data_IF_951064732465
#
_entry.id   IF_951064732465
#
_cell.length_a   1.000
_cell.length_b   1.000
_cell.length_c   1.000
_cell.angle_alpha   90.00
_cell.angle_beta   90.00
_cell.angle_gamma   90.00
#
_symmetry.space_group_name_H-M   'P 1'
#
loop_
_entity.id
_entity.type
_entity.pdbx_description
1 polymer ?
#
# COMPACT_ATOMS: atom_id res chain seq x y z
N UNK A 1 38.10 -40.98 23.25
CA UNK A 1 38.58 -40.81 24.35
C UNK A 1 39.59 -39.24 23.91
N UNK A 2 38.40 -38.38 25.21
CA UNK A 2 39.20 -36.72 24.95
C UNK A 2 39.67 -36.88 26.50
N UNK A 3 40.70 -35.83 25.98
CA UNK A 3 41.10 -35.27 27.59
C UNK A 3 40.38 -33.99 27.63
N UNK A 4 39.83 -34.12 29.31
CA UNK A 4 39.16 -32.29 29.48
C UNK A 4 40.61 -31.93 30.21
N UNK A 5 40.47 -30.67 29.70
CA UNK A 5 40.79 -29.14 30.12
C UNK A 5 39.33 -28.32 30.07
N UNK A 6 39.33 -27.77 31.35
CA UNK A 6 37.94 -26.99 31.99
C UNK A 6 39.13 -25.33 32.63
N UNK A 7 38.97 -24.32 32.00
CA UNK A 7 38.54 -23.02 32.69
C UNK A 7 37.60 -22.15 31.91
N UNK A 8 36.21 -21.41 32.41
CA UNK A 8 36.16 -20.75 33.62
C UNK A 8 36.42 -19.24 32.91
N UNK A 9 35.16 -18.34 32.64
CA UNK A 9 35.08 -17.30 33.40
C UNK A 9 33.62 -16.75 33.29
N UNK A 10 32.49 -16.66 33.55
CA UNK A 10 32.00 -15.98 34.32
C UNK A 10 32.49 -14.28 34.32
N UNK A 11 31.26 -13.24 33.91
CA UNK A 11 30.64 -12.44 34.91
C UNK A 11 29.88 -11.46 34.14
N UNK A 12 28.55 -11.05 34.53
CA UNK A 12 27.68 -9.95 34.64
C UNK A 12 28.38 -8.62 34.56
N UNK A 13 27.02 -7.80 34.22
CA UNK A 13 27.22 -6.72 34.23
C UNK A 13 25.96 -5.59 34.06
N UNK A 14 24.98 -5.46 34.89
CA UNK A 14 23.81 -4.37 34.05
C UNK A 14 24.54 -2.98 34.45
N UNK A 15 24.07 -1.88 33.99
CA UNK A 15 24.21 -0.36 34.78
C UNK A 15 23.18 0.19 33.77
N UNK A 16 22.13 0.47 34.42
CA UNK A 16 21.21 1.80 34.52
C UNK A 16 22.21 2.98 34.84
N UNK A 17 22.00 4.03 33.44
CA UNK A 17 22.36 5.42 33.80
C UNK A 17 20.93 6.00 33.01
N UNK A 18 19.71 6.70 34.02
CA UNK A 18 19.16 7.51 33.39
C UNK A 18 19.73 9.03 33.41
N UNK A 19 19.46 9.64 31.77
CA UNK A 19 19.82 11.30 31.82
C UNK A 19 18.50 11.26 31.05
N UNK A 20 18.30 12.09 31.45
CA UNK A 20 17.24 13.96 30.84
C UNK A 20 16.46 13.72 29.94
N UNK A 21 15.12 13.96 30.25
CA UNK A 21 13.83 13.89 29.93
C UNK A 21 13.83 15.42 29.03
N UNK A 22 14.23 15.77 27.90
CA UNK A 22 13.49 16.64 26.64
C UNK A 22 12.53 16.42 26.03
N UNK A 23 11.20 17.45 25.51
CA UNK A 23 10.63 16.69 25.01
C UNK A 23 11.03 16.37 23.68
N UNK A 24 10.53 14.98 23.78
CA UNK A 24 10.95 14.19 22.46
C UNK A 24 9.54 14.14 21.27
N UNK A 25 10.31 14.56 20.52
CA UNK A 25 9.79 15.03 18.93
C UNK A 25 8.94 13.43 18.70
N UNK A 26 7.94 13.20 18.51
CA UNK A 26 7.44 11.99 18.04
C UNK A 26 8.37 11.18 16.91
N UNK A 27 9.25 9.93 17.59
CA UNK A 27 9.90 9.46 16.38
C UNK A 27 8.58 8.14 15.49
N UNK A 28 8.69 8.67 14.38
CA UNK A 28 7.97 8.05 13.59
C UNK A 28 7.76 6.56 14.07
N UNK A 29 6.62 5.79 13.82
CA UNK A 29 6.68 4.56 14.15
C UNK A 29 7.14 3.58 13.88
N UNK A 30 7.56 2.66 14.88
CA UNK A 30 8.51 1.70 14.88
C UNK A 30 8.16 0.55 13.38
N UNK A 31 9.35 0.22 12.83
CA UNK A 31 8.92 -0.92 11.71
C UNK A 31 8.63 -1.91 12.46
N UNK A 32 7.74 -2.81 11.99
CA UNK A 32 8.22 -4.42 12.38
C UNK A 32 9.00 -5.46 11.66
N UNK A 33 9.76 -5.50 12.74
CA UNK A 33 11.04 -6.00 11.92
C UNK A 33 10.98 -6.88 10.72
N UNK A 34 11.12 -6.62 9.64
CA UNK A 34 10.53 -7.76 8.46
C UNK A 34 11.37 -9.06 8.71
N UNK A 35 10.29 -10.53 8.16
CA UNK A 35 11.10 -11.55 8.29
C UNK A 35 12.30 -11.09 7.05
N UNK A 36 12.72 -13.08 7.30
CA UNK A 36 13.88 -12.80 6.00
C UNK A 36 13.88 -12.89 5.02
N UNK A 37 13.72 -12.04 4.00
CA UNK A 37 13.10 -11.77 3.14
C UNK A 37 12.16 -11.00 2.42
N UNK A 38 11.52 -10.60 3.16
CA UNK A 38 10.30 -9.16 3.56
C UNK A 38 10.48 -8.00 3.38
N UNK A 39 10.35 -7.56 2.09
CA UNK A 39 10.50 -5.64 2.09
C UNK A 39 10.10 -5.05 3.59
N UNK A 40 10.91 -4.21 4.05
CA UNK A 40 10.69 -3.11 4.95
C UNK A 40 9.67 -2.41 5.02
N UNK A 41 8.50 -2.37 5.45
CA UNK A 41 7.28 -1.13 5.03
C UNK A 41 7.14 -0.71 6.23
N UNK A 42 7.37 0.65 6.30
CA UNK A 42 6.65 1.72 7.64
C UNK A 42 5.60 2.20 6.90
N UNK A 43 4.69 3.38 8.32
CA UNK A 43 3.54 4.40 7.78
C UNK A 43 3.71 5.05 8.61
N UNK A 44 4.08 6.14 8.47
CA UNK A 44 3.13 7.42 9.05
C UNK A 44 2.01 7.92 9.06
N UNK A 45 1.35 8.60 10.15
CA UNK A 45 0.07 8.76 9.83
C UNK A 45 0.05 10.76 10.61
N UNK A 46 -0.13 11.60 9.53
CA UNK A 46 -0.67 12.97 9.84
C UNK A 46 -1.61 13.63 9.80
N UNK A 47 -2.55 14.32 10.57
CA UNK A 47 -3.86 15.06 10.59
C UNK A 47 -5.05 14.20 11.24
N UNK A 48 -6.08 14.21 10.94
CA UNK A 48 -6.95 13.80 11.01
C UNK A 48 -7.88 12.67 10.14
N UNK A 49 -7.39 11.53 10.08
CA UNK A 49 -7.27 10.79 8.95
C UNK A 49 -9.00 10.48 8.94
N UNK A 50 -9.88 10.28 8.12
CA UNK A 50 -11.59 9.89 7.97
C UNK A 50 -11.43 8.49 8.10
N UNK A 51 -12.61 7.84 8.86
CA UNK A 51 -12.68 6.22 8.84
C UNK A 51 -13.20 5.53 7.53
N UNK A 52 -13.29 4.56 8.02
CA UNK A 52 -13.68 3.52 6.68
C UNK A 52 -12.27 3.26 5.67
N UNK A 53 -10.88 3.32 5.83
CA UNK A 53 -9.93 3.16 4.80
C UNK A 53 -9.33 1.84 5.54
N UNK A 54 -9.71 1.40 6.50
CA UNK A 54 -8.93 -0.46 6.77
C UNK A 54 -9.47 -0.95 6.10
N UNK A 55 -8.82 -2.07 5.18
CA UNK A 55 -9.34 -3.22 4.24
C UNK A 55 -8.57 -3.59 3.20
N UNK A 56 -8.78 -4.14 2.57
CA UNK A 56 -7.66 -4.61 0.87
C UNK A 56 -8.48 -3.97 -0.08
N UNK A 57 -7.60 -3.43 -0.61
CA UNK A 57 -7.82 -2.41 -1.91
C UNK A 57 -7.09 -3.07 -2.98
N UNK A 58 -7.89 -2.70 -4.36
CA UNK A 58 -7.30 -2.97 -5.76
C UNK A 58 -7.35 -1.31 -5.99
N UNK A 59 -5.61 -0.87 -6.38
CA UNK A 59 -5.99 0.85 -6.28
C UNK A 59 -5.56 -0.03 -8.25
N UNK A 60 -6.34 0.37 -8.91
CA UNK A 60 -6.00 0.62 -9.85
C UNK A 60 -6.17 2.35 -10.92
N UNK A 61 -4.99 2.55 -11.24
CA UNK A 61 -4.16 3.55 -11.57
C UNK A 61 -4.70 3.72 -12.84
N UNK A 62 -4.57 4.86 -13.79
CA UNK A 62 -4.30 5.43 -15.26
C UNK A 62 -3.14 6.47 -15.39
N UNK A 63 -1.72 6.29 -15.83
CA UNK A 63 -1.59 6.95 -16.07
C UNK A 63 -1.80 7.65 -17.70
N UNK A 64 -1.58 9.12 -17.69
CA UNK A 64 -1.71 9.95 -18.86
C UNK A 64 -0.76 10.40 -19.54
N UNK A 65 0.00 9.98 -20.19
CA UNK A 65 0.81 10.44 -21.35
C UNK A 65 0.02 11.17 -22.83
N UNK A 66 0.73 11.93 -23.36
CA UNK A 66 0.31 12.29 -24.57
C UNK A 66 -0.20 11.02 -25.70
N UNK A 67 -0.95 10.65 -25.55
CA UNK A 67 -1.97 9.56 -27.05
C UNK A 67 -1.37 8.30 -26.39
N UNK A 68 -1.18 8.22 -25.02
CA UNK A 68 -1.27 6.95 -24.08
C UNK A 68 -1.60 7.25 -22.87
N UNK A 69 -2.69 6.11 -22.40
CA UNK A 69 -3.03 6.10 -21.29
C UNK A 69 -2.57 4.48 -20.88
N UNK A 70 -1.21 4.17 -20.01
CA UNK A 70 -1.21 3.12 -19.04
C UNK A 70 -1.80 2.71 -18.04
N UNK A 71 -2.40 1.29 -17.77
CA UNK A 71 -3.11 1.61 -16.40
C UNK A 71 -2.14 0.33 -15.77
N UNK A 72 -2.47 0.78 -14.53
CA UNK A 72 -1.82 0.13 -13.65
C UNK A 72 -2.66 -0.49 -12.51
N UNK A 73 -2.10 -1.77 -11.86
CA UNK A 73 -2.61 -2.16 -10.99
C UNK A 73 -1.73 -1.99 -9.76
N UNK A 74 -2.21 -2.46 -8.06
CA UNK A 74 -1.92 -2.20 -6.69
C UNK A 74 -1.99 -2.80 -5.50
N UNK A 75 -1.95 -3.42 -4.68
CA UNK A 75 -2.47 -4.02 -3.57
C UNK A 75 -2.01 -3.05 -2.79
N UNK A 76 -3.34 -2.58 -1.55
CA UNK A 76 -3.12 -2.45 -0.32
C UNK A 76 -3.59 -2.91 0.41
N UNK A 77 -3.36 -3.48 1.82
CA UNK A 77 -3.54 -3.39 2.97
C UNK A 77 -3.53 -2.63 4.41
N UNK A 78 -4.90 -1.54 4.27
CA UNK A 78 -4.65 -0.70 5.57
C UNK A 78 -5.05 -1.65 6.71
N UNK A 79 -4.49 -1.64 7.30
CA UNK A 79 -5.19 -1.95 8.85
C UNK A 79 -4.62 -1.29 9.98
N UNK A 80 -5.63 -1.91 11.01
CA UNK A 80 -5.15 -0.57 12.50
C UNK A 80 -3.88 -1.35 12.78
N UNK A 81 -3.00 -0.41 13.27
CA UNK A 81 -1.76 -0.80 13.72
C UNK A 81 -1.96 -0.22 15.46
N UNK A 82 -0.61 -0.18 16.09
CA UNK A 82 -0.98 -0.43 17.27
C UNK A 82 -0.36 1.35 18.19
N UNK A 83 -0.43 1.63 16.95
CA UNK A 83 -0.30 3.57 17.20
C UNK A 83 -0.77 4.08 16.17
N UNK A 84 -1.42 3.78 14.93
CA UNK A 84 -1.83 4.41 13.80
C UNK A 84 -2.81 3.03 13.01
N UNK A 85 -3.03 3.43 11.59
CA UNK A 85 -3.38 3.02 10.61
C UNK A 85 -2.15 2.62 9.90
N UNK A 86 -1.80 1.54 9.82
CA UNK A 86 -1.17 1.06 8.72
C UNK A 86 -1.43 0.92 7.10
N UNK A 87 -0.45 1.36 6.45
CA UNK A 87 -0.76 0.76 4.73
C UNK A 87 0.04 0.06 4.43
N UNK A 88 -0.24 -1.37 3.59
CA UNK A 88 1.13 -1.99 3.34
C UNK A 88 0.99 -2.27 1.88
N UNK A 89 2.37 -2.20 1.32
CA UNK A 89 2.00 -2.20 -0.18
C UNK A 89 1.93 -3.82 -0.14
N UNK A 90 1.34 -4.64 -0.88
CA UNK A 90 1.08 -5.82 -1.24
C UNK A 90 1.61 -6.29 -2.14
N UNK A 91 3.09 -6.84 -1.95
CA UNK A 91 4.29 -6.86 -3.14
C UNK A 91 4.18 -8.38 -4.14
N UNK A 92 2.41 -8.07 -4.78
CA UNK A 92 2.31 -9.17 -5.41
C UNK A 92 1.63 -9.48 -6.35
N UNK A 93 1.87 -10.29 -7.39
CA UNK A 93 1.59 -10.29 -8.60
C UNK A 93 -0.30 -10.42 -8.62
N UNK A 94 -0.93 -9.85 -9.99
CA UNK A 94 -2.33 -10.09 -10.22
C UNK A 94 -2.33 -11.38 -10.26
N UNK A 95 -3.63 -12.37 -10.09
CA UNK A 95 -4.15 -13.29 -10.79
C UNK A 95 -4.38 -13.49 -12.23
N UNK A 96 -3.46 -14.23 -12.97
CA UNK A 96 -3.16 -14.12 -14.60
C UNK A 96 -4.48 -13.87 -15.17
N UNK A 97 -5.85 -14.04 -15.13
CA UNK A 97 -7.10 -13.52 -15.72
C UNK A 97 -7.09 -12.25 -15.39
N UNK A 98 -6.83 -11.75 -14.45
CA UNK A 98 -6.90 -9.94 -14.02
C UNK A 98 -5.67 -9.14 -14.62
N UNK A 99 -4.74 -9.98 -14.46
CA UNK A 99 -3.81 -8.88 -15.37
C UNK A 99 -3.93 -9.12 -16.74
N UNK A 100 -4.25 -9.95 -17.44
CA UNK A 100 -4.97 -10.53 -18.83
C UNK A 100 -6.23 -9.25 -19.38
N UNK A 101 -7.06 -8.53 -17.99
CA UNK A 101 -7.63 -8.02 -18.43
C UNK A 101 -7.30 -6.30 -18.20
N UNK A 102 -6.25 -6.08 -16.86
CA UNK A 102 -5.33 -4.84 -17.21
C UNK A 102 -4.85 -4.78 -18.58
N UNK A 103 -4.10 -5.69 -18.68
CA UNK A 103 -3.50 -5.83 -20.32
C UNK A 103 -4.25 -5.33 -21.42
N UNK A 104 -5.35 -5.48 -21.47
CA UNK A 104 -6.22 -5.57 -22.70
C UNK A 104 -7.13 -3.98 -22.65
N UNK A 105 -7.36 -3.62 -21.73
CA UNK A 105 -7.26 -2.14 -21.28
C UNK A 105 -6.26 -1.33 -21.46
N UNK A 106 -4.95 -1.70 -20.79
CA UNK A 106 -4.46 -0.93 -21.68
C UNK A 106 -3.40 -1.04 -23.14
N UNK A 107 -4.00 -2.02 -23.97
CA UNK A 107 -3.96 -2.11 -25.05
C UNK A 107 -5.02 -1.49 -26.27
N UNK A 108 -6.15 -1.21 -25.27
CA UNK A 108 -7.30 -0.61 -25.93
C UNK A 108 -7.29 1.10 -25.84
N UNK A 109 -6.44 1.59 -24.74
CA UNK A 109 -6.04 2.81 -24.47
C UNK A 109 -6.98 3.16 -23.68
N UNK A 110 -7.43 2.00 -22.24
CA UNK A 110 -8.53 2.70 -21.31
C UNK A 110 -8.57 2.39 -20.19
N UNK A 111 -8.81 2.80 -18.94
CA UNK A 111 -8.30 2.64 -17.64
C UNK A 111 -9.43 1.04 -17.51
N UNK A 112 -8.51 0.41 -17.17
CA UNK A 112 -9.52 -0.88 -16.53
C UNK A 112 -10.53 -0.60 -14.87
N UNK A 113 -11.50 -1.13 -15.20
CA UNK A 113 -12.57 -0.92 -13.95
C UNK A 113 -12.82 -2.12 -13.98
N UNK A 114 -12.63 -2.74 -12.44
CA UNK A 114 -12.82 -4.23 -12.08
C UNK A 114 -14.37 -4.26 -11.72
N UNK A 115 -14.88 -5.69 -12.26
CA UNK A 115 -16.20 -5.40 -11.93
C UNK A 115 -16.37 -6.62 -10.71
N UNK A 116 -17.07 -6.70 -10.12
CA UNK A 116 -17.70 -7.90 -8.85
C UNK A 116 -17.18 -9.02 -8.63
N UNK A 117 -17.16 -9.53 -10.23
CA UNK A 117 -16.44 -11.16 -9.95
C UNK A 117 -15.14 -11.18 -10.06
N UNK A 118 -14.27 -9.86 -10.60
CA UNK A 118 -12.83 -9.62 -10.17
C UNK A 118 -12.33 -9.17 -8.97
N UNK A 119 -13.21 -8.71 -8.21
CA UNK A 119 -12.86 -8.62 -7.08
C UNK A 119 -13.31 -9.27 -6.58
N UNK A 120 -14.22 -10.34 -6.42
CA UNK A 120 -14.45 -11.55 -5.51
C UNK A 120 -13.32 -12.63 -5.97
N UNK A 121 -12.68 -12.85 -7.05
CA UNK A 121 -11.83 -13.69 -7.28
C UNK A 121 -10.43 -13.11 -7.37
N UNK A 122 -9.85 -11.96 -6.90
CA UNK A 122 -9.03 -11.38 -5.97
C UNK A 122 -8.68 -11.91 -4.50
N UNK A 123 -10.23 -11.46 -4.16
CA UNK A 123 -10.70 -11.59 -2.83
C UNK A 123 -10.83 -12.98 -2.18
N UNK A 124 -10.34 -14.38 -3.11
CA UNK A 124 -10.16 -15.56 -2.79
C UNK A 124 -8.81 -15.73 -2.94
N UNK A 125 -8.16 -15.18 -3.76
CA UNK A 125 -6.51 -15.97 -3.70
C UNK A 125 -6.05 -14.34 -3.07
N UNK A 126 -6.02 -13.85 -2.01
CA UNK A 126 -5.76 -12.70 -1.94
C UNK A 126 -4.24 -13.31 -1.28
N UNK A 127 -4.86 -14.25 -0.40
CA UNK A 127 -3.41 -14.82 0.48
C UNK A 127 -2.44 -15.69 -0.17
N UNK A 128 -3.05 -16.32 -1.40
CA UNK A 128 -2.03 -17.08 -2.09
C UNK A 128 -1.53 -16.36 -3.12
N UNK A 129 -1.79 -15.27 -3.30
CA UNK A 129 -1.23 -14.39 -4.27
C UNK A 129 0.47 -14.32 -4.63
N UNK A 130 1.03 -14.76 -5.52
CA UNK A 130 2.72 -15.17 -5.82
C UNK A 130 3.21 -14.07 -5.35
N UNK A 131 4.02 -13.96 -4.46
CA UNK A 131 5.09 -12.77 -4.53
C UNK A 131 5.62 -12.18 -5.25
N UNK A 132 5.66 -10.46 -5.65
CA UNK A 132 6.38 -10.03 -6.55
C UNK A 132 7.76 -8.80 -5.49
N UNK A 133 8.10 -9.64 -5.15
CA UNK A 133 9.15 -9.07 -4.10
C UNK A 133 10.40 -8.22 -5.20
N UNK A 134 10.41 -8.22 -6.32
CA UNK A 134 11.75 -8.49 -7.40
C UNK A 134 12.36 -7.25 -7.35
N UNK A 135 12.70 -6.48 -6.43
CA UNK A 135 12.92 -4.98 -7.21
C UNK A 135 13.14 -4.06 -5.63
N UNK A 136 11.92 -4.03 -4.68
CA UNK A 136 12.23 -2.87 -3.67
C UNK A 136 12.51 -3.77 -2.52
N UNK A 137 13.62 -2.79 -1.77
CA UNK A 137 14.54 -2.66 -0.92
C UNK A 137 13.61 -2.32 0.68
N UNK A 138 13.02 -1.28 0.18
CA UNK A 138 12.03 -0.55 1.36
C UNK A 138 10.81 0.51 0.66
N UNK A 139 9.88 -0.05 1.67
CA UNK A 139 8.33 1.10 0.91
C UNK A 139 7.99 2.23 2.69
N UNK A 140 8.00 3.07 2.52
CA UNK A 140 7.35 4.31 3.10
C UNK A 140 6.19 4.47 2.75
N UNK A 141 5.19 4.35 3.60
CA UNK A 141 4.11 5.02 3.70
C UNK A 141 3.98 6.27 4.47
N UNK A 142 2.65 7.07 3.57
CA UNK A 142 2.44 8.53 4.81
C UNK A 142 0.94 8.59 4.50
N UNK A 143 -0.23 8.49 5.52
CA UNK A 143 -1.57 8.93 5.26
C UNK A 143 -1.70 10.40 5.91
N UNK A 144 -1.84 11.26 5.01
CA UNK A 144 -1.94 12.78 5.23
C UNK A 144 -3.35 13.25 4.99
N UNK A 145 -4.13 13.55 6.42
CA UNK A 145 -5.08 14.38 6.21
C UNK A 145 -5.19 15.45 5.27
N UNK A 146 -6.18 16.19 4.72
CA UNK A 146 -6.30 17.77 4.37
C UNK A 146 -5.87 18.93 5.47
N UNK A 147 -6.22 18.36 6.73
CA UNK A 147 -5.77 19.40 8.01
C UNK A 147 -4.19 19.54 8.17
N UNK A 148 -3.44 18.50 7.94
CA UNK A 148 -2.36 18.29 8.32
C UNK A 148 -1.29 18.35 6.52
N UNK A 149 -1.86 19.28 5.33
CA UNK A 149 -1.12 19.10 4.46
C UNK A 149 0.28 19.44 4.42
N UNK A 150 1.36 18.99 4.46
CA UNK A 150 2.77 19.84 4.00
C UNK A 150 2.40 20.94 3.01
N UNK A 151 3.67 22.17 3.01
CA UNK A 151 3.22 23.10 1.63
C UNK A 151 3.58 22.26 0.41
N UNK A 152 4.19 21.28 0.42
CA UNK A 152 4.03 20.34 -1.06
C UNK A 152 3.38 20.23 -1.34
N UNK A 153 2.23 19.43 -0.69
CA UNK A 153 0.75 19.20 -0.92
C UNK A 153 -0.46 19.66 -0.62
N UNK A 154 -0.36 21.03 -0.11
CA UNK A 154 -0.98 21.88 -0.16
C UNK A 154 -0.99 22.82 -0.97
N UNK A 155 -0.26 23.16 -1.59
CA UNK A 155 -0.10 24.19 -3.04
C UNK A 155 0.28 23.56 -3.90
N UNK A 156 0.28 21.78 -4.22
CA UNK A 156 0.17 21.10 -5.01
C UNK A 156 -1.10 21.08 -5.93
N UNK A 157 -1.08 21.06 -7.28
CA UNK A 157 -2.69 21.10 -8.04
C UNK A 157 -2.87 19.54 -7.63
N UNK A 158 -2.36 18.53 -7.75
CA UNK A 158 -2.90 17.16 -7.49
C UNK A 158 -3.98 16.72 -6.10
N UNK A 159 -3.29 17.37 -5.29
CA UNK A 159 -3.97 17.48 -3.83
C UNK A 159 -5.60 18.31 -3.68
N UNK A 160 -5.56 19.36 -4.76
CA UNK A 160 -6.54 20.31 -4.99
C UNK A 160 -7.44 19.71 -4.56
N UNK A 161 -8.23 19.46 -3.01
CA UNK A 161 -10.07 19.34 -2.89
C UNK A 161 -9.47 17.82 -2.70
N UNK A 162 -8.50 17.38 -2.32
CA UNK A 162 -8.93 15.84 -1.53
C UNK A 162 -8.95 15.70 -0.36
N UNK A 163 -9.39 15.41 0.28
CA UNK A 163 -9.77 14.90 2.10
C UNK A 163 -8.70 14.41 2.28
N UNK A 164 -8.26 13.17 1.56
CA UNK A 164 -6.57 13.34 2.56
C UNK A 164 -5.72 12.41 1.08
N UNK A 165 -4.33 12.34 1.60
CA UNK A 165 -3.30 11.88 0.28
C UNK A 165 -2.33 10.10 1.38
N UNK A 166 -2.72 9.56 0.37
CA UNK A 166 -1.63 8.61 0.94
C UNK A 166 -0.33 8.29 -0.28
N UNK A 167 0.94 8.81 0.71
CA UNK A 167 2.08 8.83 0.00
C UNK A 167 3.34 7.66 -0.16
N UNK A 168 2.85 7.21 -1.09
CA UNK A 168 4.28 6.30 -1.34
C UNK A 168 5.43 6.16 -1.33
N UNK A 169 6.70 5.85 -1.13
CA UNK A 169 8.05 6.41 -1.38
C UNK A 169 8.36 4.85 -1.52
N UNK A 170 8.85 4.25 -2.80
CA UNK A 170 9.97 2.79 -2.46
C UNK A 170 11.10 3.13 -2.76
N UNK A 171 11.98 2.61 -2.37
CA UNK A 171 13.65 2.38 -2.63
C UNK A 171 13.51 0.97 -3.43
N UNK A 172 14.35 0.83 -4.02
CA UNK A 172 15.14 0.07 -5.14
C UNK A 172 16.10 -0.21 -4.91
N UNK A 173 17.00 -1.85 -4.63
CA UNK A 173 18.13 -2.04 -4.76
C UNK A 173 18.81 -2.87 -6.59
N UNK A 174 19.85 -3.11 -6.53
CA UNK A 174 20.67 -2.93 -7.81
C UNK A 174 20.85 -1.85 -8.68
N UNK A 175 21.62 -2.46 -9.67
CA UNK A 175 21.70 -1.51 -10.79
C UNK A 175 20.24 -1.24 -11.73
N UNK A 176 20.01 -0.26 -11.47
CA UNK A 176 18.79 0.18 -12.05
C UNK A 176 18.48 1.86 -12.54
N UNK A 177 18.04 1.62 -13.89
CA UNK A 177 17.72 3.10 -14.26
C UNK A 177 16.64 4.27 -12.97
N UNK A 178 15.59 3.82 -12.32
CA UNK A 178 14.96 4.07 -11.31
C UNK A 178 15.59 3.30 -9.87
N UNK A 179 15.87 4.69 -9.09
CA UNK A 179 16.47 4.13 -7.90
C UNK A 179 15.28 4.34 -6.53
N UNK A 180 14.85 5.45 -7.15
CA UNK A 180 13.34 5.65 -6.09
C UNK A 180 12.06 6.26 -7.10
N UNK A 181 10.98 5.70 -6.20
CA UNK A 181 9.66 6.13 -6.78
C UNK A 181 9.31 6.72 -6.08
N UNK A 182 8.12 7.92 -6.17
CA UNK A 182 7.43 9.17 -5.10
C UNK A 182 6.11 8.88 -5.68
N UNK A 183 4.53 8.36 -4.79
CA UNK A 183 3.99 8.18 -5.57
C UNK A 183 2.57 8.83 -4.72
N UNK A 184 1.85 9.82 -5.03
CA UNK A 184 0.76 10.50 -4.69
C UNK A 184 -0.31 10.58 -4.07
N UNK A 185 -1.33 9.81 -4.08
CA UNK A 185 -2.59 9.02 -4.33
C UNK A 185 -3.68 10.04 -3.52
N UNK A 186 -3.62 11.25 -4.01
CA UNK A 186 -4.89 12.28 -3.08
C UNK A 186 -6.41 11.79 -3.45
N UNK A 187 -6.90 11.50 -2.83
CA UNK A 187 -7.77 10.82 -2.47
C UNK A 187 -9.27 12.25 -2.45
N UNK A 188 -10.05 12.43 -3.23
CA UNK A 188 -11.41 13.43 -3.43
C UNK A 188 -12.34 12.52 -3.38
N UNK A 189 -12.74 11.54 -3.69
CA UNK A 189 -13.52 10.91 -3.35
C UNK A 189 -13.53 9.33 -2.50
N UNK A 190 -14.09 9.43 -1.31
CA UNK A 190 -13.98 8.17 -0.07
C UNK A 190 -15.37 8.30 0.09
N UNK A 191 -15.37 6.55 0.49
CA UNK A 191 -16.59 5.84 0.16
C UNK A 191 -16.10 3.89 1.22
N UNK A 192 -16.67 3.32 1.68
CA UNK A 192 -16.47 2.20 2.53
C UNK A 192 -16.05 1.11 1.15
N UNK A 193 -16.92 1.04 -0.04
CA UNK A 193 -16.50 0.39 -1.03
C UNK A 193 -15.15 0.66 -2.07
N UNK A 194 -15.06 2.16 -1.91
CA UNK A 194 -14.49 3.12 -3.39
C UNK A 194 -13.94 4.17 -2.86
N UNK A 195 -12.34 4.21 -2.89
CA UNK A 195 -11.97 5.49 -3.08
C UNK A 195 -11.41 6.30 -4.51
N UNK A 196 -11.41 7.35 -5.13
CA UNK A 196 -11.30 7.79 -6.11
C UNK A 196 -10.70 9.20 -6.00
N UNK A 197 -9.59 9.69 -7.03
CA UNK A 197 -8.79 11.16 -7.24
C UNK A 197 -7.81 10.82 -8.31
N UNK A 198 -6.93 11.81 -7.79
CA UNK A 198 -5.52 11.78 -8.66
C UNK A 198 -4.45 11.22 -7.94
N UNK A 199 -3.16 11.07 -9.35
CA UNK A 199 -2.54 10.25 -9.01
C UNK A 199 -1.55 10.77 -9.56
N UNK A 200 -0.38 11.06 -8.76
CA UNK A 200 1.14 11.63 -9.60
C UNK A 200 1.92 10.66 -8.82
N UNK A 201 3.14 10.32 -10.03
CA UNK A 201 4.25 9.41 -9.91
C UNK A 201 5.52 10.00 -9.74
N UNK A 202 6.50 10.11 -9.22
CA UNK A 202 8.00 10.67 -9.42
C UNK A 202 8.54 9.87 -9.23
N UNK A 203 9.52 9.64 -10.40
CA UNK A 203 10.85 8.13 -10.20
C UNK A 203 11.80 9.29 -10.35
N UNK A 204 12.67 8.85 -9.79
CA UNK A 204 14.38 8.97 -9.65
C UNK A 204 15.35 7.92 -10.04
N UNK A 205 16.28 8.71 -10.75
CA UNK A 205 17.59 7.35 -11.49
C UNK A 205 18.43 8.31 -10.12
N UNK A 206 19.77 7.19 -10.62
CA UNK A 206 20.76 7.47 -10.03
C UNK A 206 22.07 8.62 -10.94
N UNK A 207 22.90 9.73 -10.13
CA UNK A 207 23.88 10.67 -10.67
C UNK A 207 23.26 12.22 -10.20
N UNK A 208 24.14 13.00 -9.87
CA UNK A 208 24.10 14.42 -9.48
C UNK A 208 24.04 15.17 -10.81
N UNK A 209 23.19 16.24 -10.75
CA UNK A 209 21.95 16.23 -10.21
C UNK A 209 20.67 15.09 -10.67
N UNK A 210 19.70 14.00 -10.00
CA UNK A 210 19.37 12.68 -10.28
C UNK A 210 18.03 13.12 -11.48
N UNK A 211 18.22 12.45 -12.45
CA UNK A 211 17.31 12.32 -13.65
C UNK A 211 15.55 11.89 -12.75
N UNK A 212 14.93 13.23 -12.88
CA UNK A 212 13.52 12.58 -12.47
C UNK A 212 12.18 13.00 -13.36
N UNK A 213 11.52 12.03 -13.80
CA UNK A 213 10.36 11.85 -14.28
C UNK A 213 9.54 11.61 -13.59
N UNK A 214 8.30 12.85 -13.82
CA UNK A 214 6.80 12.70 -12.99
C UNK A 214 5.95 12.29 -14.44
N UNK A 215 4.75 11.46 -13.62
CA UNK A 215 3.75 11.24 -14.19
C UNK A 215 2.66 11.09 -13.81
N UNK A 216 1.25 11.31 -14.42
CA UNK A 216 0.08 11.88 -13.61
C UNK A 216 -0.93 11.13 -14.63
N UNK A 217 -2.21 11.22 -13.66
CA UNK A 217 -2.94 10.27 -13.83
C UNK A 217 -4.06 10.55 -12.79
N UNK A 218 -5.13 9.60 -12.88
CA UNK A 218 -6.18 9.19 -12.04
C UNK A 218 -6.39 8.08 -11.28
N UNK A 219 -6.52 7.58 -10.40
CA UNK A 219 -6.58 6.31 -9.82
C UNK A 219 -7.89 6.14 -9.01
N UNK A 220 -8.61 4.84 -8.89
CA UNK A 220 -9.67 4.48 -8.10
C UNK A 220 -9.13 3.04 -7.31
N UNK A 221 -9.81 2.82 -6.10
CA UNK A 221 -9.11 2.07 -5.09
C UNK A 221 -10.81 1.13 -4.75
N UNK A 222 -10.92 -0.33 -5.55
CA UNK A 222 -11.87 -1.08 -5.15
C UNK A 222 -11.64 -1.88 -4.21
N UNK A 223 -12.54 -1.51 -3.18
CA UNK A 223 -12.43 -2.81 -1.83
C UNK A 223 -12.84 -4.15 -2.28
N UNK A 224 -11.75 -5.15 -1.93
CA UNK A 224 -11.75 -6.99 -1.78
C UNK A 224 -11.95 -6.90 -0.68
N UNK A 225 -13.61 -7.54 -1.00
CA UNK A 225 -13.95 -7.63 0.04
C UNK A 225 -14.36 -9.26 -0.01
N UNK A 226 -14.37 -10.16 0.90
CA UNK A 226 -14.93 -11.86 1.01
C UNK A 226 -16.15 -11.61 0.74
N UNK A 227 -16.71 -11.38 -0.39
CA UNK A 227 -18.47 -11.34 -0.32
C UNK A 227 -19.09 -12.82 0.42
N UNK A 228 -19.92 -13.23 1.50
CA UNK A 228 -20.01 -14.44 1.62
C UNK A 228 -21.12 -15.61 0.90
N UNK A 229 -20.54 -16.49 1.10
CA UNK A 229 -21.26 -16.99 -0.09
C UNK A 229 -22.32 -16.77 -0.48
N UNK A 230 -23.29 -16.74 -1.54
CA UNK A 230 -24.58 -16.33 -1.80
C UNK A 230 -25.22 -17.75 -1.53
N UNK A 231 -25.93 -17.27 -0.48
CA UNK A 231 -26.89 -18.40 -0.27
C UNK A 231 -27.57 -19.73 -1.38
N UNK A 232 -27.51 -20.67 -1.78
CA UNK A 232 -28.25 -20.97 -2.87
C UNK A 232 -29.51 -20.98 -2.93
N UNK A 233 -30.10 -20.55 -3.81
CA UNK A 233 -31.58 -20.22 -4.43
C UNK A 233 -32.46 -21.23 -3.56
N UNK A 234 -32.13 -22.33 -3.47
CA UNK A 234 -32.97 -23.22 -2.48
C UNK A 234 -32.94 -22.71 -0.75
N UNK A 235 -32.33 -22.15 -0.43
CA UNK A 235 -32.44 -21.87 0.64
C UNK A 235 -33.53 -19.97 0.86
N UNK A 236 -33.54 -20.00 0.11
CA UNK A 236 -34.91 -18.46 -0.19
C UNK A 236 -35.90 -18.53 -0.06
N UNK A 237 -35.98 -20.09 -0.96
CA UNK A 237 -37.36 -20.82 -1.29
C UNK A 237 -37.78 -21.32 -0.01
N UNK A 238 -36.86 -21.61 0.86
CA UNK A 238 -37.49 -22.96 2.24
C UNK A 238 -37.53 -21.35 3.48
N UNK A 239 -37.13 -19.77 3.41
CA UNK A 239 -37.48 -18.84 3.92
C UNK A 239 -38.42 -18.47 3.87
N UNK A 240 -38.93 -18.14 2.61
CA UNK A 240 -40.22 -17.64 2.24
C UNK A 240 -41.83 -18.50 2.32
N UNK A 241 -41.16 -19.98 2.49
CA UNK A 241 -42.79 -21.08 2.28
C UNK A 241 -42.46 -21.78 3.89
N UNK A 242 -41.55 -21.68 4.87
CA UNK A 242 -41.49 -22.27 6.11
C UNK A 242 -41.88 -21.54 6.96
N UNK A 243 -42.69 -20.64 7.04
CA UNK A 243 -43.44 -19.92 7.65
C UNK A 243 -45.10 -20.51 8.27
N UNK A 244 -44.90 -21.32 8.61
CA UNK A 244 -46.14 -22.24 9.31
C UNK A 244 -45.61 -22.65 10.81
#
# INVERSE_FOLDING_TARGET
MMPSSARRAIAAAALVASFAAGPAVPEPGRATDPGPGEVAQTTGVRGTVPEGLAGRWLVVGQILLPGLGQPFARLWEIRPGPQHLEVVLRLAELPDALYARLEAAGAANRPWTPDDRDLHELAEKWDELPPNTADASQVEHEVIAADAYPPDLRDGQATRGSRLAIVTAERFSGVRPVTRTRSVYAVRELSPARLAGTFVSEATGPGPPPLAIALSGRFQAYRVTVLPPRPPLRRLRDLLMGGV
#
